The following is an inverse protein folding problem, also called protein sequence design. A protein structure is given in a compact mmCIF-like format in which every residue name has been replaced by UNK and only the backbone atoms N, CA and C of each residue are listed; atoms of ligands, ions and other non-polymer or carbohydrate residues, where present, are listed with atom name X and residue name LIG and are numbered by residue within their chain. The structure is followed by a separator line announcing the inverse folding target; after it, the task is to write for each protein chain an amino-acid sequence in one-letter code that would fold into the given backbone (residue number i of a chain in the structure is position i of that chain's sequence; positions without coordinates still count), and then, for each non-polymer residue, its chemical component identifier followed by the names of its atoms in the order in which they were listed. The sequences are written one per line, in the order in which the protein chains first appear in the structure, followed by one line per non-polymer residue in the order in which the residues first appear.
data_IF_065689910132
#
_entry.id   IF_065689910132
#
_cell.length_a   1.000
_cell.length_b   1.000
_cell.length_c   1.000
_cell.angle_alpha   90.00
_cell.angle_beta   90.00
_cell.angle_gamma   90.00
#
_symmetry.space_group_name_H-M   'P 1'
#
loop_
_entity.id
_entity.type
_entity.pdbx_description
1 polymer ?
#
# COMPACT_ATOMS: atom_id res chain seq x y z
N UNK A 1 13.86 -28.72 -33.15
CA UNK A 1 14.24 -27.09 -32.65
C UNK A 1 13.70 -27.15 -31.33
N UNK A 2 13.82 -27.60 -30.29
CA UNK A 2 13.34 -28.29 -29.21
C UNK A 2 13.10 -26.84 -28.36
N UNK A 3 12.09 -26.29 -27.61
CA UNK A 3 12.08 -24.96 -26.54
C UNK A 3 12.68 -25.43 -25.57
N UNK A 4 13.96 -25.07 -24.71
CA UNK A 4 14.05 -25.28 -23.66
C UNK A 4 12.90 -24.34 -22.69
N UNK A 5 12.32 -25.31 -21.22
CA UNK A 5 11.32 -24.46 -20.82
C UNK A 5 12.21 -23.79 -19.92
N UNK A 6 11.46 -22.49 -19.67
CA UNK A 6 11.92 -21.29 -19.28
C UNK A 6 12.18 -21.02 -17.75
N UNK A 7 13.35 -21.16 -16.98
CA UNK A 7 12.98 -21.39 -15.61
C UNK A 7 12.19 -20.86 -14.69
N UNK A 8 11.32 -21.32 -13.74
CA UNK A 8 10.47 -21.19 -13.20
C UNK A 8 10.93 -20.07 -12.27
N UNK A 9 11.43 -19.21 -12.39
CA UNK A 9 12.15 -17.82 -11.08
C UNK A 9 10.50 -18.33 -9.59
N UNK A 10 11.33 -19.28 -8.68
CA UNK A 10 10.30 -18.92 -7.82
C UNK A 10 10.70 -17.87 -6.91
N UNK A 11 9.94 -16.55 -7.42
CA UNK A 11 9.54 -15.64 -6.12
C UNK A 11 9.06 -16.49 -5.43
N UNK A 12 10.03 -15.78 -3.90
CA UNK A 12 9.39 -16.26 -2.69
C UNK A 12 8.68 -14.78 -2.47
N UNK A 13 7.67 -15.41 -1.89
CA UNK A 13 6.67 -14.10 -1.82
C UNK A 13 7.16 -14.28 0.09
N UNK A 14 7.40 -12.88 0.65
CA UNK A 14 7.99 -12.84 2.10
C UNK A 14 6.33 -13.29 2.63
N UNK A 15 5.93 -14.25 2.89
CA UNK A 15 4.90 -14.25 3.66
C UNK A 15 5.23 -14.62 5.50
N UNK A 16 6.73 -14.55 5.74
CA UNK A 16 7.42 -14.39 7.21
C UNK A 16 6.37 -13.29 7.79
N UNK A 17 5.78 -12.03 7.25
CA UNK A 17 5.29 -10.94 8.08
C UNK A 17 3.50 -11.09 7.26
N UNK A 18 2.41 -11.74 7.32
CA UNK A 18 1.33 -12.20 6.98
C UNK A 18 0.76 -11.95 8.22
N UNK A 19 1.05 -12.22 9.12
CA UNK A 19 0.47 -11.76 10.66
C UNK A 19 0.37 -10.26 10.89
N UNK A 20 1.65 -9.69 10.39
CA UNK A 20 1.52 -8.21 10.97
C UNK A 20 0.84 -7.33 10.00
N UNK A 21 0.71 -8.02 8.81
CA UNK A 21 0.18 -7.02 7.60
C UNK A 21 -1.06 -7.44 7.67
N UNK A 22 -1.51 -8.09 7.83
CA UNK A 22 -3.29 -8.57 8.39
C UNK A 22 -3.49 -7.82 9.80
N UNK A 23 -2.95 -7.46 10.53
CA UNK A 23 -3.27 -6.76 12.21
C UNK A 23 -3.14 -5.49 11.86
N UNK A 24 -2.19 -5.29 11.12
CA UNK A 24 -2.12 -3.43 10.61
C UNK A 24 -3.09 -3.01 10.03
N UNK A 25 -3.85 -3.78 8.88
CA UNK A 25 -4.88 -3.71 8.25
C UNK A 25 -5.94 -3.26 8.80
N UNK A 26 -6.24 -4.55 10.00
CA UNK A 26 -7.33 -4.87 10.79
C UNK A 26 -7.44 -3.27 11.53
N UNK A 27 -6.43 -3.27 12.35
CA UNK A 27 -6.11 -2.11 12.93
C UNK A 27 -6.91 -0.81 12.70
N UNK A 28 -6.62 -0.44 10.99
CA UNK A 28 -6.62 0.76 10.77
C UNK A 28 -7.86 1.23 10.34
N UNK A 29 -8.21 0.19 9.19
CA UNK A 29 -10.03 -0.23 9.14
C UNK A 29 -10.97 -0.14 10.21
N UNK A 30 -10.93 -0.76 10.97
CA UNK A 30 -11.39 -0.41 12.35
C UNK A 30 -11.58 0.53 13.09
N UNK A 31 -10.53 1.25 13.43
CA UNK A 31 -10.15 2.99 13.85
C UNK A 31 -11.01 3.72 12.96
N UNK A 32 -10.93 3.49 11.25
CA UNK A 32 -11.34 4.40 10.47
C UNK A 32 -12.69 4.59 10.39
N UNK A 33 -13.16 3.28 10.61
CA UNK A 33 -15.17 2.74 10.41
C UNK A 33 -15.46 3.09 9.12
N UNK A 34 -14.46 2.30 8.27
CA UNK A 34 -14.04 2.53 6.74
C UNK A 34 -15.39 1.17 6.09
N UNK A 35 -15.69 0.11 6.68
CA UNK A 35 -16.62 -1.18 6.30
C UNK A 35 -17.94 -0.49 5.85
N UNK A 36 -18.22 -1.04 4.86
CA UNK A 36 -18.05 -2.10 3.87
C UNK A 36 -16.86 -1.42 3.08
N UNK A 37 -15.92 -2.15 2.66
CA UNK A 37 -14.50 -1.91 2.16
C UNK A 37 -15.09 -2.42 0.93
N UNK A 38 -14.62 -1.47 -0.32
CA UNK A 38 -14.33 -1.51 -1.71
C UNK A 38 -12.63 -1.20 -1.90
N UNK A 39 -12.53 -2.22 -2.23
CA UNK A 39 -10.60 -2.97 -2.13
C UNK A 39 -9.99 -2.65 -3.60
N UNK A 40 -9.02 -2.13 -3.56
CA UNK A 40 -7.92 -1.96 -4.64
C UNK A 40 -6.44 -2.29 -4.28
N UNK A 41 -6.77 -3.69 -5.02
CA UNK A 41 -4.86 -4.31 -4.17
C UNK A 41 -4.14 -4.25 -5.61
N UNK A 42 -3.54 -3.30 -5.72
CA UNK A 42 -2.28 -3.08 -6.66
C UNK A 42 -0.66 -4.18 -6.07
N UNK A 43 -0.43 -4.73 -6.37
CA UNK A 43 0.88 -6.06 -6.67
C UNK A 43 0.13 -7.50 -5.74
N UNK A 44 -1.37 -7.40 -5.79
CA UNK A 44 -2.11 -8.19 -5.28
C UNK A 44 -1.20 -9.65 -5.14
N UNK A 45 -0.17 -9.99 -5.80
CA UNK A 45 0.46 -11.45 -5.86
C UNK A 45 -0.59 -12.58 -5.94
N UNK A 46 -0.54 -13.64 -5.62
CA UNK A 46 -1.30 -14.73 -4.74
C UNK A 46 -2.48 -14.26 -3.94
N UNK A 47 -2.81 -13.19 -4.19
CA UNK A 47 -4.06 -12.37 -2.67
C UNK A 47 -4.25 -13.11 -1.37
N UNK A 48 -3.13 -13.30 -0.58
CA UNK A 48 -2.74 -14.06 0.06
C UNK A 48 -3.64 -12.98 1.24
N UNK A 49 -3.13 -12.05 1.60
CA UNK A 49 -3.36 -10.96 2.74
C UNK A 49 -5.13 -10.72 2.91
N UNK A 50 -5.60 -10.96 1.30
CA UNK A 50 -6.63 -10.16 1.43
C UNK A 50 -7.57 -11.23 1.84
N UNK A 51 -6.97 -12.36 1.40
CA UNK A 51 -7.60 -14.29 1.21
C UNK A 51 -7.83 -14.17 2.84
N UNK A 52 -6.70 -13.82 3.40
CA UNK A 52 -6.90 -13.99 4.75
C UNK A 52 -7.52 -12.80 5.75
N UNK A 53 -7.71 -11.87 5.23
CA UNK A 53 -8.93 -10.71 5.40
C UNK A 53 -10.36 -10.97 5.45
N UNK A 54 -10.68 -11.31 4.41
CA UNK A 54 -12.03 -11.39 3.74
C UNK A 54 -12.46 -13.14 4.28
N UNK A 55 -11.29 -14.34 4.49
CA UNK A 55 -11.89 -15.20 5.26
C UNK A 55 -10.86 -16.36 6.35
N UNK A 56 -11.03 -15.62 7.31
CA UNK A 56 -10.09 -15.57 8.47
C UNK A 56 -10.38 -17.49 9.08
N UNK A 57 -9.19 -17.77 8.73
CA UNK A 57 -9.52 -19.59 9.09
C UNK A 57 -10.08 -19.74 10.55
N UNK A 58 -11.39 -20.91 10.39
CA UNK A 58 -11.99 -21.58 11.08
C UNK A 58 -11.54 -21.89 12.72
N UNK A 59 -10.58 -21.10 12.57
CA UNK A 59 -9.77 -21.31 14.41
C UNK A 59 -10.82 -20.72 15.34
N UNK A 60 -11.11 -20.97 16.89
CA UNK A 60 -11.80 -20.66 17.66
C UNK A 60 -11.60 -19.60 18.13
N UNK A 61 -10.40 -18.99 18.01
CA UNK A 61 -10.18 -17.68 18.13
C UNK A 61 -9.40 -16.95 16.82
N UNK A 62 -10.47 -16.91 15.95
CA UNK A 62 -9.73 -16.52 14.48
C UNK A 62 -10.61 -14.92 14.56
N UNK A 63 -10.09 -13.86 13.92
CA UNK A 63 -10.27 -12.51 14.11
C UNK A 63 -11.44 -12.23 13.23
N UNK A 64 -12.50 -11.57 13.45
CA UNK A 64 -13.84 -11.51 12.30
C UNK A 64 -13.67 -11.38 10.73
N UNK A 65 -14.05 -11.66 10.10
CA UNK A 65 -13.70 -10.97 9.02
C UNK A 65 -14.27 -9.56 8.45
N UNK A 66 -12.90 -8.98 7.84
CA UNK A 66 -13.53 -7.66 7.85
C UNK A 66 -15.05 -7.68 6.45
N UNK A 67 -15.68 -6.77 6.29
CA UNK A 67 -16.69 -6.45 5.84
C UNK A 67 -15.85 -5.97 4.20
N UNK A 68 -15.74 -6.49 3.04
CA UNK A 68 -15.26 -6.69 1.77
C UNK A 68 -16.56 -6.77 0.58
N UNK A 69 -16.61 -5.58 0.52
CA UNK A 69 -18.27 -5.39 -0.74
C UNK A 69 -17.69 -5.82 -2.58
N UNK A 70 -16.17 -5.29 -2.36
CA UNK A 70 -15.51 -5.19 -3.63
C UNK A 70 -13.79 -5.48 -3.64
N UNK A 71 -13.62 -6.32 -4.36
CA UNK A 71 -12.06 -6.29 -4.04
C UNK A 71 -11.48 -6.73 -5.62
N UNK A 72 -10.80 -5.67 -6.23
CA UNK A 72 -10.09 -5.31 -7.07
C UNK A 72 -8.86 -6.08 -7.35
N UNK A 73 -7.93 -7.21 -7.37
CA UNK A 73 -6.52 -7.28 -7.56
C UNK A 73 -6.06 -7.17 -9.13
N UNK A 74 -4.88 -6.58 -8.90
CA UNK A 74 -4.04 -6.25 -10.17
C UNK A 74 -2.57 -6.58 -10.05
N UNK A 75 -1.89 -6.95 -10.70
CA UNK A 75 -0.88 -7.76 -10.79
C UNK A 75 -0.19 -7.43 -11.99
N UNK A 76 0.98 -7.67 -12.67
CA UNK A 76 1.81 -7.59 -13.94
C UNK A 76 1.79 -9.44 -13.84
N UNK A 77 1.43 -9.94 -12.95
CA UNK A 77 1.70 -11.46 -13.38
C UNK A 77 0.07 -12.37 -12.57
N UNK A 78 -0.98 -12.44 -13.45
CA UNK A 78 -1.85 -13.22 -13.08
C UNK A 78 -1.70 -14.12 -11.92
N UNK A 79 -2.19 -14.49 -10.80
CA UNK A 79 -2.02 -15.53 -10.00
C UNK A 79 -2.90 -15.82 -9.19
N UNK A 80 -4.08 -15.67 -9.17
CA UNK A 80 -5.24 -15.87 -8.84
C UNK A 80 -6.47 -15.94 -10.12
N UNK A 81 -7.28 -16.44 -9.63
CA UNK A 81 -9.17 -15.93 -10.67
C UNK A 81 -9.37 -14.59 -10.72
N UNK A 82 -9.83 -14.09 -11.72
CA UNK A 82 -10.30 -12.44 -11.49
C UNK A 82 -8.94 -11.56 -11.20
N UNK A 83 -7.88 -11.64 -11.43
CA UNK A 83 -7.25 -10.85 -11.05
C UNK A 83 -6.59 -10.48 -12.89
N UNK A 84 -6.86 -8.58 -12.51
CA UNK A 84 -6.36 -8.01 -13.62
C UNK A 84 -4.95 -7.97 -14.02
N UNK A 85 -4.37 -8.13 -14.93
CA UNK A 85 -3.33 -8.38 -15.58
C UNK A 85 -2.68 -7.20 -16.14
N UNK A 86 -1.95 -6.23 -14.99
CA UNK A 86 -0.98 -4.96 -15.31
C UNK A 86 -0.06 -4.80 -15.05
N UNK A 87 1.22 -3.78 -15.58
CA UNK A 87 2.33 -2.76 -15.16
C UNK A 87 1.46 -1.81 -14.28
N UNK A 88 1.96 -1.82 -12.77
CA UNK A 88 1.66 -1.26 -12.00
C UNK A 88 2.42 0.18 -12.14
N UNK A 89 2.05 1.38 -12.60
CA UNK A 89 2.89 2.72 -12.59
C UNK A 89 1.48 3.95 -12.36
N UNK A 90 2.33 4.96 -12.14
CA UNK A 90 1.51 6.05 -12.02
C UNK A 90 0.89 6.42 -12.89
N UNK A 91 1.53 5.96 -14.32
CA UNK A 91 0.24 6.38 -15.63
C UNK A 91 -0.81 5.18 -15.47
N UNK A 92 -0.99 3.85 -15.11
CA UNK A 92 -1.87 3.44 -14.57
C UNK A 92 -3.05 3.73 -13.89
N UNK A 93 -2.22 4.60 -12.58
CA UNK A 93 -3.09 5.03 -11.23
C UNK A 93 -4.12 6.18 -12.34
N UNK A 94 -3.41 7.30 -12.87
CA UNK A 94 -4.08 7.73 -13.68
C UNK A 94 -4.64 7.85 -14.49
N UNK A 95 -5.03 6.59 -15.57
CA UNK A 95 -5.94 6.04 -16.11
C UNK A 95 -6.96 5.45 -15.53
N UNK A 96 -6.84 5.03 -14.45
CA UNK A 96 -7.58 4.35 -12.91
C UNK A 96 -8.73 5.51 -12.64
N UNK A 97 -8.70 6.92 -12.65
CA UNK A 97 -8.69 8.14 -12.24
C UNK A 97 -9.85 8.14 -13.17
N UNK A 98 -9.72 8.56 -13.98
CA UNK A 98 -10.30 8.71 -15.39
C UNK A 98 -11.70 8.40 -15.59
N UNK A 99 -12.86 8.94 -15.80
CA UNK A 99 -14.05 8.49 -15.58
C UNK A 99 -14.51 8.71 -13.87
N UNK A 100 -13.82 8.88 -12.68
CA UNK A 100 -13.96 8.91 -11.43
C UNK A 100 -13.14 7.40 -10.86
N UNK A 101 -12.82 6.37 -11.63
CA UNK A 101 -12.47 5.41 -11.59
C UNK A 101 -12.10 4.86 -10.38
N UNK A 102 -11.01 5.69 -9.45
CA UNK A 102 -10.44 5.82 -8.04
C UNK A 102 -11.53 5.69 -7.03
N UNK A 103 -12.16 6.71 -6.81
CA UNK A 103 -13.56 7.45 -5.60
C UNK A 103 -14.40 6.01 -5.44
N UNK A 104 -14.44 5.56 -6.31
CA UNK A 104 -15.22 3.81 -6.17
C UNK A 104 -14.20 3.00 -5.01
N UNK A 105 -13.36 2.82 -4.46
CA UNK A 105 -12.87 2.77 -3.88
C UNK A 105 -12.00 3.44 -2.25
N UNK A 106 -12.52 2.72 -1.43
CA UNK A 106 -12.44 3.54 0.15
C UNK A 106 -11.31 2.63 0.66
N UNK A 107 -10.47 1.95 0.35
CA UNK A 107 -9.00 0.92 0.76
C UNK A 107 -8.20 0.80 -0.66
N UNK A 108 -6.90 1.01 -0.62
CA UNK A 108 -6.00 0.81 -1.70
C UNK A 108 -4.93 0.44 -0.73
N UNK A 109 -4.27 -1.19 -1.16
CA UNK A 109 -3.34 -1.86 -1.16
C UNK A 109 -2.30 -1.41 -2.01
N UNK A 110 -1.05 -1.27 -2.12
CA UNK A 110 0.69 -1.21 -2.77
C UNK A 110 1.63 -1.66 -1.87
N UNK A 111 1.21 -3.62 -2.01
CA UNK A 111 1.79 -4.11 -1.45
C UNK A 111 3.32 -4.64 -2.33
N UNK A 112 4.58 -3.80 -2.86
CA UNK A 112 5.22 -3.60 -3.49
C UNK A 112 6.48 -4.33 -3.63
N UNK A 113 7.51 -4.99 -4.01
CA UNK A 113 8.51 -4.81 -4.03
C UNK A 113 9.16 -3.97 -4.21
N UNK A 114 10.25 -3.00 -3.35
CA UNK A 114 10.74 -1.61 -3.31
C UNK A 114 10.35 -0.59 -2.71
N UNK A 115 10.13 0.68 -3.65
CA UNK A 115 9.95 1.81 -3.08
C UNK A 115 8.15 1.94 -3.37
N UNK A 116 7.72 2.30 -2.80
CA UNK A 116 6.20 2.26 -2.90
C UNK A 116 5.77 4.24 -3.52
N UNK A 117 6.50 4.48 -3.03
CA UNK A 117 6.53 6.27 -2.79
C UNK A 117 5.81 7.01 -4.19
N UNK A 118 6.33 6.59 -5.84
CA UNK A 118 5.79 7.06 -6.97
C UNK A 118 4.28 6.66 -7.22
N UNK A 119 4.20 5.34 -6.80
CA UNK A 119 2.48 4.95 -7.06
C UNK A 119 1.59 5.60 -5.68
N UNK A 120 2.18 5.91 -4.47
CA UNK A 120 1.74 6.99 -3.29
C UNK A 120 1.54 8.14 -3.94
N UNK A 121 2.22 8.74 -4.53
CA UNK A 121 2.36 10.32 -4.89
C UNK A 121 0.91 10.09 -5.90
N UNK A 122 1.01 9.30 -7.05
CA UNK A 122 0.00 9.16 -7.90
C UNK A 122 -1.26 9.40 -7.38
N UNK A 123 -1.59 8.32 -6.22
CA UNK A 123 -2.84 8.21 -6.02
C UNK A 123 -3.17 9.03 -4.94
N UNK A 124 -2.51 9.98 -3.98
CA UNK A 124 -2.77 11.00 -2.82
C UNK A 124 -3.34 12.06 -3.40
N UNK A 125 -2.78 12.74 -5.04
CA UNK A 125 -3.47 13.51 -5.29
C UNK A 125 -4.76 12.89 -6.50
N UNK A 126 -5.34 12.09 -6.26
CA UNK A 126 -6.59 11.42 -6.67
C UNK A 126 -7.14 11.02 -5.58
N UNK A 127 -7.20 10.85 -4.50
CA UNK A 127 -7.76 10.64 -3.19
C UNK A 127 -9.06 11.59 -3.15
N UNK A 128 -10.32 10.93 -3.55
CA UNK A 128 -11.45 12.15 -3.41
C UNK A 128 -12.48 11.71 -2.12
N UNK A 129 -12.10 10.30 -1.64
CA UNK A 129 -13.14 10.18 -0.69
C UNK A 129 -12.25 10.03 0.97
N UNK A 130 -13.12 9.43 1.81
CA UNK A 130 -12.09 8.69 2.85
C UNK A 130 -11.19 7.24 2.16
N UNK A 131 -9.92 7.27 2.18
CA UNK A 131 -9.45 5.90 1.83
C UNK A 131 -8.34 5.53 3.02
N UNK A 132 -8.47 4.50 3.52
CA UNK A 132 -7.44 3.65 3.52
C UNK A 132 -6.56 3.33 2.66
N UNK A 133 -5.10 3.64 2.88
CA UNK A 133 -4.01 3.35 2.11
C UNK A 133 -2.72 2.45 2.77
N UNK A 134 -2.36 0.99 2.71
CA UNK A 134 -1.84 0.52 2.96
C UNK A 134 -0.48 0.46 1.56
N UNK A 135 1.22 0.66 2.37
CA UNK A 135 2.42 1.11 1.95
C UNK A 135 3.61 0.16 2.05
N UNK A 136 3.78 -1.17 1.02
CA UNK A 136 5.03 -1.70 1.93
C UNK A 136 6.35 -1.30 1.11
N UNK A 137 7.22 -1.12 1.68
CA UNK A 137 8.59 -0.40 1.47
C UNK A 137 9.49 -1.46 1.54
N UNK A 138 10.14 -2.18 0.78
CA UNK A 138 11.45 -2.94 1.06
C UNK A 138 12.40 -2.55 1.08
N UNK A 139 13.10 -2.52 2.01
CA UNK A 139 14.45 -2.36 2.46
C UNK A 139 15.40 -3.11 1.66
N UNK A 140 15.96 -3.24 0.27
CA UNK A 140 16.81 -3.56 0.16
C UNK A 140 18.06 -3.39 0.31
N UNK A 141 19.08 -3.76 1.14
CA UNK A 141 20.04 -3.77 1.27
C UNK A 141 21.58 -4.61 0.43
N UNK A 142 21.96 -3.63 -0.29
CA UNK A 142 22.96 -4.64 -1.30
C UNK A 142 24.18 -4.35 -0.17
N UNK A 143 24.97 -5.41 -0.01
CA UNK A 143 26.02 -5.32 1.00
C UNK A 143 26.28 -5.14 1.86
N UNK A 144 27.01 -4.72 2.70
CA UNK A 144 26.86 -3.73 4.09
C UNK A 144 26.03 -1.90 3.91
N UNK A 145 25.92 -1.95 3.10
CA UNK A 145 24.83 -0.57 3.03
C UNK A 145 23.51 -0.56 2.95
N UNK A 146 23.03 0.58 3.71
CA UNK A 146 21.67 0.83 3.91
C UNK A 146 20.95 1.08 2.02
N UNK A 147 20.11 0.78 1.49
CA UNK A 147 19.87 1.02 -0.33
C UNK A 147 19.43 3.17 0.59
N UNK A 148 19.97 4.03 -0.11
CA UNK A 148 19.32 5.34 -0.08
C UNK A 148 18.24 5.87 0.24
N UNK A 149 17.43 6.04 0.39
CA UNK A 149 16.10 6.63 0.10
C UNK A 149 15.88 6.86 -1.18
N UNK A 150 15.25 6.68 -2.07
CA UNK A 150 15.55 7.43 -3.54
C UNK A 150 14.93 9.01 -3.16
N UNK A 151 15.74 9.87 -4.59
CA UNK A 151 15.14 11.26 -4.55
C UNK A 151 13.58 11.49 -4.53
N UNK A 152 12.94 10.89 -5.41
CA UNK A 152 11.20 11.03 -5.26
C UNK A 152 10.99 10.64 -3.95
N UNK A 153 11.41 9.68 -2.69
CA UNK A 153 10.87 9.49 -1.61
C UNK A 153 11.34 10.37 -0.58
N UNK A 154 12.10 11.17 -0.85
CA UNK A 154 12.89 11.96 -0.32
C UNK A 154 11.96 13.18 -0.17
N UNK A 155 11.52 13.45 -1.77
CA UNK A 155 11.20 14.78 -1.32
C UNK A 155 9.07 14.59 -1.45
N UNK A 156 8.57 13.77 -1.79
CA UNK A 156 7.13 13.49 -1.15
C UNK A 156 7.59 13.24 0.44
N UNK A 157 8.44 12.76 0.89
CA UNK A 157 8.58 13.14 2.22
C UNK A 157 9.26 14.49 3.06
N UNK A 158 9.39 15.44 2.08
CA UNK A 158 10.13 16.65 2.82
C UNK A 158 11.27 16.61 3.08
N UNK A 159 12.01 15.84 2.67
CA UNK A 159 13.63 15.47 2.86
C UNK A 159 14.35 16.50 2.44
N UNK A 160 15.58 17.38 3.04
CA UNK A 160 16.34 17.07 1.91
C UNK A 160 17.35 16.34 1.37
N UNK A 161 17.27 17.11 -0.13
CA UNK A 161 17.79 15.50 -1.01
C UNK A 161 19.17 14.95 -0.33
N UNK A 162 20.14 16.08 0.47
CA UNK A 162 21.22 15.72 0.64
C UNK A 162 21.26 14.95 2.14
N UNK A 163 20.00 15.09 2.80
CA UNK A 163 20.53 14.40 4.21
C UNK A 163 20.72 12.68 3.93
N UNK A 164 21.61 12.33 4.30
CA UNK A 164 21.73 10.66 4.48
C UNK A 164 20.82 10.38 5.79
N UNK A 165 19.36 9.77 5.51
CA UNK A 165 18.24 9.66 6.59
C UNK A 165 18.81 7.90 6.91
N UNK A 166 19.14 7.83 8.28
CA UNK A 166 19.40 6.52 8.82
C UNK A 166 18.34 6.11 9.15
N UNK A 167 17.98 4.68 8.10
CA UNK A 167 16.74 3.75 8.60
C UNK A 167 15.83 3.17 9.74
N UNK A 168 15.87 4.83 10.75
CA UNK A 168 14.74 4.55 12.02
C UNK A 168 14.49 5.62 11.84
N UNK A 169 12.93 5.33 10.95
CA UNK A 169 11.90 6.39 11.72
C UNK A 169 10.79 5.53 12.90
N UNK A 170 11.27 6.27 13.77
CA UNK A 170 10.69 5.30 14.87
C UNK A 170 8.19 5.56 14.93
N UNK A 171 8.14 4.86 15.25
CA UNK A 171 6.73 4.87 15.32
C UNK A 171 6.27 5.79 16.16
N UNK A 172 5.08 6.33 15.42
CA UNK A 172 4.89 8.11 15.69
C UNK A 172 3.22 7.81 15.79
N UNK A 173 2.59 7.94 16.69
CA UNK A 173 1.00 8.35 16.32
C UNK A 173 1.33 9.89 15.32
N UNK A 174 0.90 9.78 13.70
CA UNK A 174 0.68 10.59 13.23
C UNK A 174 -0.03 12.24 13.98
N UNK A 175 0.23 12.77 15.15
CA UNK A 175 -0.19 13.79 14.86
C UNK A 175 0.89 14.84 14.44
N UNK A 176 1.75 15.75 14.71
CA UNK A 176 2.30 16.57 14.13
C UNK A 176 3.56 16.42 13.02
N UNK A 177 3.84 15.47 12.59
CA UNK A 177 5.01 15.12 11.71
C UNK A 177 4.87 14.74 10.73
N UNK A 178 3.17 14.89 10.40
CA UNK A 178 2.70 14.01 9.24
C UNK A 178 3.12 15.16 7.73
N UNK A 179 2.99 16.20 8.18
CA UNK A 179 3.70 16.92 6.99
C UNK A 179 5.43 16.51 6.24
N UNK A 180 5.96 15.40 6.47
CA UNK A 180 6.94 14.56 5.66
C UNK A 180 6.40 13.82 4.78
N UNK A 181 5.22 13.71 4.51
CA UNK A 181 3.98 12.69 3.80
C UNK A 181 3.70 13.68 2.57
N UNK A 182 3.81 14.75 3.04
CA UNK A 182 2.70 15.96 2.46
C UNK A 182 3.33 17.42 2.19
N UNK A 183 3.32 17.09 0.52
CA UNK A 183 2.78 18.16 -0.19
C UNK A 183 1.75 17.52 -1.16
N UNK A 184 0.64 17.68 -0.65
CA UNK A 184 -0.48 17.70 -1.15
C UNK A 184 -1.75 18.43 -0.64
N UNK A 185 -2.14 19.13 -2.01
CA UNK A 185 -3.14 20.32 -1.44
C UNK A 185 -4.61 19.83 -1.63
N UNK A 186 -4.37 18.34 -2.25
CA UNK A 186 -5.81 18.07 -3.04
C UNK A 186 -6.44 16.63 -1.30
N UNK A 187 -5.71 16.47 -0.99
CA UNK A 187 -5.77 15.26 0.66
C UNK A 187 -4.85 15.57 2.00
N UNK A 188 -5.29 15.12 2.78
CA UNK A 188 -4.69 14.81 4.25
C UNK A 188 -4.10 13.54 4.66
N UNK A 189 -3.03 12.99 5.05
CA UNK A 189 -3.13 12.18 6.04
C UNK A 189 -3.91 12.20 8.02
N UNK A 190 -4.97 11.40 7.53
CA UNK A 190 -5.61 11.58 8.89
C UNK A 190 -5.00 11.21 10.07
N UNK A 191 -4.47 9.73 10.12
CA UNK A 191 -3.91 9.24 10.75
C UNK A 191 -3.38 7.95 10.07
N UNK A 192 -2.59 7.36 10.86
CA UNK A 192 -1.63 6.03 10.50
C UNK A 192 -0.59 5.26 11.80
N UNK A 193 -0.37 4.16 11.09
CA UNK A 193 0.34 3.56 11.93
C UNK A 193 1.60 3.00 11.02
N UNK A 194 2.75 2.97 11.78
CA UNK A 194 3.71 2.08 11.02
C UNK A 194 4.67 0.49 11.79
N UNK A 195 4.94 0.02 11.12
CA UNK A 195 5.26 -1.51 11.48
C UNK A 195 7.15 -1.74 10.52
N UNK A 196 8.02 -1.55 11.12
CA UNK A 196 9.34 -1.71 10.79
C UNK A 196 9.94 -3.00 11.36
N UNK A 197 10.38 -3.77 10.07
CA UNK A 197 10.68 -4.95 10.63
C UNK A 197 12.04 -4.88 9.73
N UNK A 198 12.64 -5.91 9.87
CA UNK A 198 14.13 -5.94 9.33
C UNK A 198 14.79 -5.29 7.98
N UNK A 199 13.81 -5.24 6.95
CA UNK A 199 14.25 -5.87 5.76
C UNK A 199 12.90 -4.89 5.46
N UNK A 200 11.89 -4.26 6.12
CA UNK A 200 10.46 -4.00 5.22
C UNK A 200 9.90 -2.97 6.36
N UNK A 201 9.49 -2.25 5.93
CA UNK A 201 8.26 -0.93 6.37
C UNK A 201 7.06 -1.30 5.64
N UNK A 202 6.00 -1.16 6.81
CA UNK A 202 4.98 -1.28 6.79
C UNK A 202 3.74 0.07 6.96
N UNK A 203 3.48 0.30 5.88
CA UNK A 203 2.67 1.91 6.53
C UNK A 203 1.11 1.50 6.27
N UNK A 204 0.04 2.41 7.12
CA UNK A 204 -1.35 1.98 7.13
C UNK A 204 -1.88 3.35 7.62
N UNK A 205 -2.39 4.13 6.47
CA UNK A 205 -2.43 5.39 6.42
C UNK A 205 -4.09 5.82 6.29
N UNK A 206 -4.62 6.25 6.84
CA UNK A 206 -6.28 6.91 6.56
C UNK A 206 -6.24 8.37 6.12
N UNK A 207 -6.15 8.00 4.31
CA UNK A 207 -5.97 9.72 3.80
C UNK A 207 -7.36 10.36 3.83
N UNK A 208 -7.85 11.68 3.93
CA UNK A 208 -8.58 12.21 3.72
C UNK A 208 -8.55 13.37 2.68
N UNK A 209 -9.59 13.69 1.82
CA UNK A 209 -9.47 14.92 0.66
C UNK A 209 -9.83 16.24 1.57
N UNK A 210 -8.79 16.70 1.10
CA UNK A 210 -8.85 18.16 1.88
C UNK A 210 -10.59 19.02 1.26
N UNK A 211 -10.88 19.75 2.17
CA UNK A 211 -12.21 20.54 2.13
C UNK A 211 -12.48 21.31 0.89
N UNK A 212 -11.54 21.66 0.00
CA UNK A 212 -11.54 22.19 -1.12
C UNK A 212 -11.87 21.44 -2.80
N UNK A 213 -11.94 19.77 -1.92
CA UNK A 213 -12.21 18.90 -2.91
C UNK A 213 -12.52 18.09 -2.88
N UNK A 214 -13.72 18.29 -1.55
CA UNK A 214 -14.71 16.92 -1.11
C UNK A 214 -16.20 17.51 -1.54
N UNK A 215 -16.23 18.97 -2.74
CA UNK A 215 -17.46 19.42 -2.99
C UNK A 215 -17.40 18.96 -4.57
N UNK A 216 -16.21 18.33 -5.56
CA UNK A 216 -16.21 18.01 -6.67
C UNK A 216 -16.57 16.75 -7.36
#
# INVERSE_FOLDING_TARGET
MTLLPSPKLKLKTDNQSLGDKTALRRKLIKQAGLEPLRVLDLFAGEGTIWGSLRQPARLKNAPEALNVESYTPIDSVARQPGQIRFKITPRLIAALDEGGGLSRYNCVDVDCFGDPFAIWQALLFRIRVPTAVFLTRGRVTYGAGRMPISKLAKKVMGIPEEWDVPGKVELMEYGDRCQLLQPCPTAKIAFGYKITLRRVDYYALLVKPTEAHATT
#
